data_IF_211598863978
#
_entry.id   IF_211598863978
#
_cell.length_a   1.000
_cell.length_b   1.000
_cell.length_c   1.000
_cell.angle_alpha   90.00
_cell.angle_beta   90.00
_cell.angle_gamma   90.00
#
_symmetry.space_group_name_H-M   'P 1'
#
loop_
_entity.id
_entity.type
_entity.pdbx_description
1 polymer ?
#
# COMPACT_ATOMS: atom_id res chain seq x y z
N UNK A 1 24.35 0.34 3.79
CA UNK A 1 24.36 0.75 2.87
C UNK A 1 22.31 0.55 2.30
N UNK A 2 21.95 1.43 1.58
CA UNK A 2 20.51 1.78 1.22
C UNK A 2 20.53 0.00 1.01
N UNK A 3 19.46 -0.49 1.41
CA UNK A 3 18.63 -1.35 0.64
C UNK A 3 18.26 -1.67 -0.83
N UNK A 4 18.84 -2.81 -1.17
CA UNK A 4 18.07 -2.52 -3.06
C UNK A 4 16.93 -2.39 -2.98
N UNK A 5 16.21 -1.68 -3.98
CA UNK A 5 14.64 -1.66 -3.85
C UNK A 5 14.20 -3.11 -4.99
N UNK A 6 13.56 -3.80 -4.35
CA UNK A 6 12.93 -5.38 -5.10
C UNK A 6 11.34 -5.03 -5.43
N UNK A 7 11.00 -4.70 -7.13
CA UNK A 7 9.62 -4.58 -7.58
C UNK A 7 9.18 -6.37 -7.76
N UNK A 8 8.16 -6.72 -7.64
CA UNK A 8 7.69 -7.84 -7.15
C UNK A 8 6.17 -7.91 -7.70
N UNK A 9 5.41 -8.83 -8.70
CA UNK A 9 4.27 -9.20 -8.94
C UNK A 9 3.51 -10.09 -8.02
N UNK A 10 2.07 -9.50 -7.25
CA UNK A 10 1.33 -10.45 -6.67
C UNK A 10 0.12 -11.03 -7.36
N UNK A 11 -0.44 -11.93 -7.28
CA UNK A 11 -2.11 -11.81 -7.40
C UNK A 11 -2.73 -11.07 -6.27
N UNK A 12 -3.91 -10.52 -5.99
CA UNK A 12 -4.45 -10.46 -5.08
C UNK A 12 -6.20 -10.97 -5.73
N UNK A 13 -6.30 -12.04 -5.61
CA UNK A 13 -7.48 -12.73 -5.77
C UNK A 13 -9.21 -12.84 -5.34
N UNK A 14 -8.59 -11.89 -4.05
CA UNK A 14 -10.48 -11.35 -3.64
C UNK A 14 -10.48 -10.18 -4.58
N UNK A 15 -9.73 -9.80 -5.27
CA UNK A 15 -10.21 -8.37 -5.64
C UNK A 15 -9.87 -8.74 -7.46
N UNK A 16 -9.58 -9.95 -7.87
CA UNK A 16 -9.54 -10.15 -9.27
C UNK A 16 -8.11 -9.62 -10.34
N UNK A 17 -7.02 -8.90 -9.61
CA UNK A 17 -6.08 -8.60 -9.90
C UNK A 17 -4.76 -8.93 -9.48
N UNK A 18 -3.99 -8.60 -10.53
CA UNK A 18 -2.43 -8.37 -9.79
C UNK A 18 -1.98 -7.11 -9.15
N UNK A 19 -0.92 -7.08 -8.13
CA UNK A 19 -0.35 -5.72 -7.71
C UNK A 19 1.17 -6.02 -7.63
N UNK A 20 1.64 -4.99 -8.25
CA UNK A 20 2.83 -4.60 -8.34
C UNK A 20 3.33 -4.15 -6.38
N UNK A 21 4.34 -4.70 -6.17
CA UNK A 21 5.26 -4.41 -5.00
C UNK A 21 6.49 -4.42 -4.63
N UNK A 22 6.62 -2.85 -4.63
CA UNK A 22 8.47 -2.19 -4.30
C UNK A 22 8.67 -2.79 -2.56
N UNK A 23 9.42 -3.48 -2.54
CA UNK A 23 10.28 -3.66 -1.24
C UNK A 23 11.83 -2.93 -0.78
N UNK A 24 11.72 -2.19 -0.02
CA UNK A 24 12.90 -1.26 0.27
C UNK A 24 12.80 -1.34 1.70
N UNK A 25 14.07 -2.29 1.89
CA UNK A 25 14.43 -2.93 3.49
C UNK A 25 13.07 -2.99 4.12
N UNK A 26 12.78 -2.73 5.00
CA UNK A 26 11.60 -3.90 6.09
C UNK A 26 9.74 -3.03 5.37
N UNK A 27 9.84 -2.13 4.15
CA UNK A 27 8.83 -0.95 3.67
C UNK A 27 8.48 -1.71 2.53
N UNK A 28 7.39 -1.46 2.68
CA UNK A 28 6.37 -2.31 1.16
C UNK A 28 5.36 -1.42 0.97
N UNK A 29 5.73 -0.89 -0.68
CA UNK A 29 4.14 -0.11 -1.61
C UNK A 29 4.05 -1.16 -2.28
N UNK A 30 2.56 -0.99 -1.96
CA UNK A 30 1.62 -1.49 -3.14
C UNK A 30 0.49 -0.53 -3.94
N UNK A 31 0.52 -1.10 -5.35
CA UNK A 31 -0.66 -0.64 -6.66
C UNK A 31 -0.96 -1.18 -7.35
N UNK A 32 -1.95 -1.36 -7.61
CA UNK A 32 -2.97 -2.27 -8.29
C UNK A 32 -2.63 -2.24 -9.84
N UNK A 33 -2.89 -3.31 -10.41
CA UNK A 33 -2.62 -3.06 -12.18
C UNK A 33 -3.97 -2.65 -12.75
N UNK A 34 -4.81 -2.97 -12.17
CA UNK A 34 -6.45 -3.00 -13.22
C UNK A 34 -7.08 -1.38 -12.97
N UNK A 35 -6.51 -0.67 -11.35
CA UNK A 35 -7.28 0.65 -11.32
C UNK A 35 -6.16 1.53 -11.02
N UNK A 36 -4.97 0.93 -10.57
CA UNK A 36 -3.66 1.96 -10.88
C UNK A 36 -3.96 2.45 -9.29
N UNK A 37 -4.53 2.01 -8.52
CA UNK A 37 -4.75 2.92 -7.35
C UNK A 37 -3.64 1.70 -5.81
N UNK A 38 -2.67 3.21 -5.12
CA UNK A 38 -2.02 2.78 -4.34
C UNK A 38 -2.32 2.71 -3.03
N UNK A 39 -2.16 1.95 -2.39
CA UNK A 39 -2.03 1.86 -1.03
C UNK A 39 -1.48 2.89 -0.51
N UNK A 40 -2.38 4.38 0.38
CA UNK A 40 -2.33 5.33 0.69
C UNK A 40 -1.23 4.69 2.27
N UNK A 41 -1.89 4.15 2.54
CA UNK A 41 -1.10 3.78 4.05
C UNK A 41 0.40 3.37 3.63
N UNK A 42 0.09 2.69 3.41
CA UNK A 42 1.85 1.97 2.67
C UNK A 42 2.78 3.12 2.18
N UNK A 43 1.71 4.18 1.39
CA UNK A 43 3.09 5.29 0.38
C UNK A 43 3.21 6.23 2.30
N UNK A 44 2.23 6.51 3.27
CA UNK A 44 2.91 7.61 4.08
C UNK A 44 3.38 6.97 5.00
N UNK A 45 3.26 5.88 5.53
CA UNK A 45 4.90 4.89 5.98
C UNK A 45 5.66 5.09 5.81
N UNK A 46 5.94 5.02 4.53
CA UNK A 46 7.17 4.97 3.86
C UNK A 46 7.79 6.50 4.09
N UNK A 47 6.66 7.71 3.67
CA UNK A 47 7.12 8.82 3.83
C UNK A 47 7.69 9.32 5.27
N UNK A 48 7.50 8.61 6.31
CA UNK A 48 7.96 8.78 7.61
C UNK A 48 6.80 9.47 7.94
N UNK A 49 5.39 9.26 8.16
CA UNK A 49 4.29 9.93 8.75
C UNK A 49 4.08 9.21 9.82
N UNK A 50 3.75 10.19 11.27
CA UNK A 50 3.52 9.36 12.32
C UNK A 50 1.83 8.61 12.12
N UNK A 51 1.57 8.39 12.88
CA UNK A 51 0.02 7.48 12.73
C UNK A 51 -0.93 8.11 12.74
N UNK A 52 -0.89 9.05 13.85
CA UNK A 52 -1.83 10.40 13.92
C UNK A 52 -2.31 11.02 12.51
N UNK A 53 -1.01 11.79 11.69
CA UNK A 53 -1.20 12.62 10.37
C UNK A 53 -1.31 11.86 9.77
N UNK A 54 -0.72 10.28 9.78
CA UNK A 54 -1.12 9.41 8.39
C UNK A 54 -2.83 9.20 8.30
N UNK A 55 -3.32 8.83 9.60
CA UNK A 55 -4.60 8.67 9.70
C UNK A 55 -5.58 10.05 9.40
N UNK A 56 -5.48 10.93 10.13
CA UNK A 56 -6.07 12.49 9.61
C UNK A 56 -6.09 12.41 8.31
N UNK A 57 -4.57 12.16 7.23
CA UNK A 57 -4.90 12.62 5.60
C UNK A 57 -6.02 11.45 5.27
N UNK A 58 -5.70 10.20 5.54
CA UNK A 58 -6.28 9.10 4.54
C UNK A 58 -8.07 8.96 5.42
N UNK A 59 -8.62 9.57 6.39
CA UNK A 59 -9.75 9.95 6.59
C UNK A 59 -10.47 10.81 5.58
N UNK A 60 -9.91 11.69 5.25
CA UNK A 60 -10.30 13.03 3.85
C UNK A 60 -10.07 12.55 2.36
N UNK A 61 -9.43 11.04 2.43
CA UNK A 61 -9.09 10.53 0.49
C UNK A 61 -10.71 10.65 0.66
N UNK A 62 -11.07 10.96 -1.06
CA UNK A 62 -12.07 11.05 -2.06
C UNK A 62 -12.50 9.18 -1.87
N UNK A 63 -11.72 8.69 -2.35
CA UNK A 63 -11.96 7.52 -3.10
C UNK A 63 -11.57 6.21 -2.02
N UNK A 64 -12.01 6.74 -0.44
CA UNK A 64 -11.01 6.07 0.50
C UNK A 64 -11.41 4.63 0.51
N UNK A 65 -10.87 3.20 -0.02
CA UNK A 65 -11.27 1.99 0.06
C UNK A 65 -10.40 1.35 1.22
N UNK A 66 -11.02 0.98 2.33
CA UNK A 66 -10.63 0.34 3.58
C UNK A 66 -10.37 -1.32 3.66
N UNK A 67 -9.31 -1.63 3.60
CA UNK A 67 -9.20 -3.27 3.20
C UNK A 67 -8.59 -3.87 4.98
N UNK A 68 -9.34 -4.05 5.62
CA UNK A 68 -9.36 -4.72 7.12
C UNK A 68 -8.44 -5.80 7.10
N UNK A 69 -8.84 -6.70 6.53
CA UNK A 69 -8.45 -8.65 6.74
C UNK A 69 -7.62 -8.05 5.04
N UNK A 70 -6.98 -9.90 5.51
CA UNK A 70 -6.08 -10.55 4.12
C UNK A 70 -4.79 -10.42 4.18
N UNK A 71 -3.53 -10.24 3.35
CA UNK A 71 -2.79 -10.04 3.72
C UNK A 71 -2.03 -8.62 4.43
N UNK A 72 -0.67 -8.44 5.01
CA UNK A 72 -0.21 -7.31 5.51
C UNK A 72 0.09 -6.60 4.57
N UNK A 73 0.84 -7.10 3.90
CA UNK A 73 1.17 -5.92 2.66
C UNK A 73 0.18 -5.35 2.14
N UNK A 74 -1.07 -5.83 1.67
CA UNK A 74 -2.68 -5.71 1.09
C UNK A 74 -3.37 -4.96 2.41
N UNK A 75 -3.20 -5.19 3.88
CA UNK A 75 -3.97 -3.91 4.27
C UNK A 75 -3.62 -2.58 4.22
N UNK A 76 -4.91 -1.87 4.37
CA UNK A 76 -4.77 -0.42 4.69
C UNK A 76 -6.14 -0.24 3.83
N UNK A 77 -5.86 1.57 3.69
CA UNK A 77 -6.21 2.50 2.98
C UNK A 77 -5.83 2.20 1.59
N UNK A 78 -6.60 2.24 0.56
CA UNK A 78 -6.06 2.14 -0.91
C UNK A 78 -7.28 3.23 -1.41
#
# INVERSE_FOLDING_TARGET
>A
MQPEPKLILIPWEDKKTYVFQLKIGNKTLSRRIDNHTVNGTKLLNIGGLTRGRRDGILKNEKERNVIKHGPLNLKGVW
#
